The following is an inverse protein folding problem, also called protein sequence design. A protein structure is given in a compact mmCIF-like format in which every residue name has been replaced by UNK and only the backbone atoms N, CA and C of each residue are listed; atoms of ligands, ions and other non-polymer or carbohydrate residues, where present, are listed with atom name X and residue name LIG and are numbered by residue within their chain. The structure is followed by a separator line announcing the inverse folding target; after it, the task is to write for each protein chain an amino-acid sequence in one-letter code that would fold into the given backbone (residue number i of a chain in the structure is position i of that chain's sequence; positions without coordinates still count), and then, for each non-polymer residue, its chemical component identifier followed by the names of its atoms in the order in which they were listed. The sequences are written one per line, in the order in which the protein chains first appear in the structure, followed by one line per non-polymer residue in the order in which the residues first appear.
data_IF_490549563978
#
_entry.id   IF_490549563978
#
_cell.length_a   1.000
_cell.length_b   1.000
_cell.length_c   1.000
_cell.angle_alpha   90.00
_cell.angle_beta   90.00
_cell.angle_gamma   90.00
#
_symmetry.space_group_name_H-M   'P 1'
#
loop_
_entity.id
_entity.type
_entity.pdbx_description
1 polymer ?
#
# COMPACT_ATOMS: atom_id res chain seq x y z
N UNK A 1 6.85 7.93 5.78
CA UNK A 1 6.16 6.78 4.94
C UNK A 1 7.22 6.33 4.57
N UNK A 2 7.31 4.60 3.97
CA UNK A 2 8.34 3.88 3.43
C UNK A 2 9.21 4.41 2.73
N UNK A 3 8.68 5.16 1.81
CA UNK A 3 8.94 5.67 0.46
C UNK A 3 9.64 6.64 0.40
N UNK A 4 11.21 7.36 0.57
CA UNK A 4 11.88 8.20 0.66
C UNK A 4 10.62 9.94 -0.74
N UNK A 5 10.61 8.73 -2.14
CA UNK A 5 9.55 9.49 -2.92
C UNK A 5 8.47 9.74 -2.73
N UNK A 6 7.88 9.04 -1.48
CA UNK A 6 6.54 9.90 -1.26
C UNK A 6 6.46 11.05 -0.24
N UNK A 7 5.40 12.28 -0.84
CA UNK A 7 5.70 13.17 -0.03
C UNK A 7 4.20 12.94 0.71
N UNK A 8 3.08 12.83 0.11
CA UNK A 8 1.61 12.52 0.90
C UNK A 8 0.94 10.77 0.64
N UNK A 9 0.54 10.28 1.54
CA UNK A 9 -0.24 9.52 1.00
C UNK A 9 -1.67 9.48 2.17
N UNK A 10 -2.58 9.32 1.80
CA UNK A 10 -4.26 9.98 2.15
C UNK A 10 -5.19 8.80 1.37
N UNK A 11 -5.28 8.22 2.54
CA UNK A 11 -6.90 7.08 2.42
C UNK A 11 -8.56 7.93 2.93
N UNK A 12 -9.08 8.50 1.72
CA UNK A 12 -10.60 8.68 2.85
C UNK A 12 -11.66 7.73 1.79
N UNK A 13 -12.44 7.81 3.10
CA UNK A 13 -13.65 7.37 3.18
C UNK A 13 -14.82 8.48 2.79
N UNK A 14 -15.64 8.48 1.94
CA UNK A 14 -16.36 9.82 1.61
C UNK A 14 -17.85 9.05 2.70
N UNK A 15 -18.01 8.63 2.64
CA UNK A 15 -19.06 7.96 3.48
C UNK A 15 -18.93 6.37 3.27
N UNK A 16 -18.93 5.42 4.94
CA UNK A 16 -18.34 3.99 5.16
C UNK A 16 -18.93 3.15 4.27
N UNK A 17 -20.49 3.28 4.11
CA UNK A 17 -21.77 2.10 3.59
C UNK A 17 -21.65 2.53 2.03
N UNK A 18 -21.52 3.64 1.60
CA UNK A 18 -22.02 3.72 0.21
C UNK A 18 -21.14 4.58 -0.94
N UNK A 19 -20.21 5.32 -0.19
CA UNK A 19 -18.81 5.75 -1.25
C UNK A 19 -17.77 4.66 -1.48
N UNK A 20 -17.16 4.97 -2.49
CA UNK A 20 -16.00 4.49 -2.92
C UNK A 20 -14.78 4.99 -2.38
N UNK A 21 -13.97 4.02 -1.24
CA UNK A 21 -12.67 4.81 -1.00
C UNK A 21 -12.38 5.40 -2.06
N UNK A 22 -11.22 6.62 -1.16
CA UNK A 22 -10.67 7.46 -2.66
C UNK A 22 -8.80 7.30 -2.22
N UNK A 23 -8.35 6.22 -2.65
CA UNK A 23 -6.57 6.52 -2.46
C UNK A 23 -6.07 7.83 -3.22
N UNK A 24 -5.42 8.69 -2.39
CA UNK A 24 -4.74 9.64 -3.04
C UNK A 24 -3.39 9.37 -2.87
N UNK A 25 -2.46 9.94 -3.62
CA UNK A 25 -0.65 9.85 -3.39
C UNK A 25 0.17 10.75 -4.14
N UNK A 26 0.62 11.30 -3.60
CA UNK A 26 1.79 12.26 -4.29
C UNK A 26 3.22 11.83 -3.76
N UNK A 27 3.75 11.99 -4.97
CA UNK A 27 5.54 11.68 -5.02
C UNK A 27 6.28 12.84 -5.46
N UNK A 28 7.54 13.09 -4.95
CA UNK A 28 8.37 14.05 -5.25
C UNK A 28 9.27 14.14 -6.39
N UNK A 29 8.82 12.66 -6.98
CA UNK A 29 10.16 12.36 -7.90
C UNK A 29 9.47 10.97 -8.62
N UNK A 30 9.73 11.21 -10.11
CA UNK A 30 8.79 9.52 -10.89
C UNK A 30 7.31 9.96 -11.06
N UNK A 31 7.02 8.63 -11.15
CA UNK A 31 5.58 8.24 -11.68
C UNK A 31 4.78 7.44 -10.32
N UNK A 32 3.91 8.62 -9.35
CA UNK A 32 2.81 8.22 -8.56
C UNK A 32 2.49 6.39 -8.65
N UNK A 33 2.23 5.59 -9.90
CA UNK A 33 1.90 4.62 -10.09
C UNK A 33 2.78 3.44 -10.26
N UNK A 34 3.87 3.74 -10.33
CA UNK A 34 5.11 2.94 -9.79
C UNK A 34 5.28 2.67 -8.63
N UNK A 35 5.52 3.45 -8.10
CA UNK A 35 5.36 3.73 -6.49
C UNK A 35 4.36 3.02 -6.19
N UNK A 36 3.51 2.66 -5.91
CA UNK A 36 2.02 2.06 -5.69
C UNK A 36 2.00 0.70 -6.85
N UNK A 37 2.67 0.34 -7.51
CA UNK A 37 2.88 -0.87 -7.59
C UNK A 37 3.86 -1.74 -6.97
N UNK A 38 5.18 -0.76 -6.79
CA UNK A 38 5.97 -1.84 -6.02
C UNK A 38 5.69 -1.59 -5.00
N UNK A 39 4.42 -0.92 -3.92
CA UNK A 39 3.97 -0.86 -2.70
C UNK A 39 2.79 -2.30 -2.72
N UNK A 40 2.20 -2.16 -3.56
CA UNK A 40 1.21 -3.22 -3.57
C UNK A 40 2.20 -4.94 -4.14
N UNK A 41 3.47 -4.38 -4.56
CA UNK A 41 3.92 -6.07 -4.71
C UNK A 41 5.13 -6.40 -3.53
N UNK A 42 5.62 -5.93 -2.70
CA UNK A 42 6.27 -6.00 -1.36
C UNK A 42 5.32 -6.22 -0.33
N UNK A 43 3.93 -5.83 0.02
CA UNK A 43 3.33 -6.07 0.79
C UNK A 43 2.60 -7.69 0.12
N UNK A 44 2.48 -7.79 -0.35
CA UNK A 44 2.04 -9.48 -1.54
C UNK A 44 3.31 -10.08 -0.74
N UNK A 45 4.75 -9.87 -1.01
CA UNK A 45 5.70 -10.90 -0.24
C UNK A 45 5.55 -10.74 0.85
N UNK A 46 5.27 -9.44 1.82
CA UNK A 46 5.52 -9.63 3.06
C UNK A 46 3.95 -10.60 3.40
N UNK A 47 2.77 -10.46 2.92
CA UNK A 47 1.96 -11.55 3.30
C UNK A 47 2.01 -13.01 2.85
N UNK A 48 3.04 -13.51 1.94
CA UNK A 48 3.02 -14.58 2.08
C UNK A 48 4.06 -14.83 2.89
N UNK A 49 5.16 -14.37 3.34
CA UNK A 49 6.26 -14.69 4.33
C UNK A 49 5.46 -14.90 5.66
N UNK A 50 4.90 -13.74 5.92
CA UNK A 50 4.16 -13.93 7.29
C UNK A 50 3.52 -15.31 7.41
N UNK A 51 2.72 -15.92 6.08
CA UNK A 51 1.89 -17.12 6.42
C UNK A 51 2.42 -18.33 6.25
N UNK A 52 4.17 -18.23 5.47
CA UNK A 52 4.97 -19.35 5.87
C UNK A 52 5.59 -19.61 7.23
N UNK A 53 5.94 -18.37 7.46
CA UNK A 53 6.13 -18.39 9.06
C UNK A 53 5.12 -18.67 10.09
N UNK A 54 3.70 -18.75 10.01
CA UNK A 54 3.18 -19.46 10.20
C UNK A 54 2.59 -20.60 10.46
N UNK A 55 2.94 -21.70 9.29
CA UNK A 55 2.51 -22.63 9.02
C UNK A 55 3.82 -23.15 9.46
N UNK A 56 5.02 -22.84 9.26
CA UNK A 56 5.88 -23.58 10.03
C UNK A 56 6.45 -23.58 11.44
N UNK A 57 5.24 -22.49 12.29
CA UNK A 57 5.32 -23.08 13.90
C UNK A 57 4.28 -23.72 14.38
N UNK A 58 3.82 -24.32 13.43
CA UNK A 58 2.61 -25.67 13.58
C UNK A 58 2.82 -26.69 13.37
#
# INVERSE_FOLDING_TARGET
MEYEEVEYAEWNVPHPLVANPEFYVRVSKGKAKDVVKKAVRELKEEIEELMKQLEEKE
#
